data_IF_236857943761
#
_entry.id   IF_236857943761
#
_cell.length_a   1.000
_cell.length_b   1.000
_cell.length_c   1.000
_cell.angle_alpha   90.00
_cell.angle_beta   90.00
_cell.angle_gamma   90.00
#
_symmetry.space_group_name_H-M   'P 1'
#
loop_
_entity.id
_entity.type
_entity.pdbx_description
1 polymer ?
#
# COMPACT_ATOMS: atom_id res chain seq x y z
N UNK A 1 -0.30 4.87 40.93
CA UNK A 1 -0.97 3.65 40.14
C UNK A 1 -1.62 3.85 38.76
N UNK A 2 0.07 3.51 37.94
CA UNK A 2 -0.43 3.10 36.62
C UNK A 2 -2.12 2.86 36.31
N UNK A 3 -2.77 2.34 34.66
CA UNK A 3 -2.29 2.96 33.31
C UNK A 3 -3.34 2.12 32.24
N UNK A 4 -3.79 3.35 31.31
CA UNK A 4 -4.39 2.79 30.40
C UNK A 4 -4.47 3.94 29.18
N UNK A 5 -3.47 4.21 29.04
CA UNK A 5 -2.98 3.41 27.68
C UNK A 5 -3.88 3.31 26.50
N UNK A 6 -4.02 4.21 25.56
CA UNK A 6 -4.25 3.92 24.38
C UNK A 6 -5.34 3.64 23.76
N UNK A 7 -5.84 4.90 22.68
CA UNK A 7 -6.09 4.03 21.50
C UNK A 7 -6.14 5.24 20.27
N UNK A 8 -5.04 5.91 20.20
CA UNK A 8 -5.42 6.50 18.53
C UNK A 8 -3.67 7.06 18.70
N UNK A 9 -2.57 6.33 18.15
CA UNK A 9 -1.57 6.68 17.79
C UNK A 9 -1.43 7.72 16.33
N UNK A 10 -1.15 8.43 15.87
CA UNK A 10 -1.29 8.79 14.67
C UNK A 10 -0.03 8.13 13.70
N UNK A 11 -0.17 7.44 12.70
CA UNK A 11 0.85 6.87 12.00
C UNK A 11 1.71 7.54 11.64
N UNK A 12 2.92 7.11 12.77
CA UNK A 12 3.90 8.17 11.90
C UNK A 12 4.79 7.46 10.89
N UNK A 13 4.87 6.37 10.25
CA UNK A 13 5.18 6.00 9.38
C UNK A 13 5.07 6.48 7.73
N UNK A 14 4.38 7.89 7.69
CA UNK A 14 3.93 8.81 7.03
C UNK A 14 4.93 9.68 7.08
N UNK A 15 5.21 10.12 8.04
CA UNK A 15 6.22 11.64 8.12
C UNK A 15 7.58 10.98 7.85
N UNK A 16 8.12 10.39 8.63
CA UNK A 16 9.83 9.65 8.74
C UNK A 16 10.03 9.85 6.96
N UNK A 17 9.56 8.98 5.84
CA UNK A 17 9.69 8.70 4.67
C UNK A 17 9.32 10.36 4.34
N UNK A 18 8.54 11.17 4.22
CA UNK A 18 8.06 12.25 3.99
C UNK A 18 9.26 13.63 4.23
N UNK A 19 9.81 13.68 5.11
CA UNK A 19 11.03 13.80 5.83
C UNK A 19 12.18 13.48 4.72
N UNK A 20 12.56 12.47 4.91
CA UNK A 20 13.46 11.76 3.91
C UNK A 20 13.35 12.56 2.99
N UNK A 21 12.36 12.52 2.00
CA UNK A 21 12.14 12.84 0.31
C UNK A 21 12.29 14.79 0.91
N UNK A 22 12.42 15.13 1.47
CA UNK A 22 12.36 16.49 1.75
C UNK A 22 13.43 16.96 1.98
N UNK A 23 14.12 15.95 2.63
CA UNK A 23 15.25 16.42 2.90
C UNK A 23 16.75 16.27 1.83
N UNK A 24 16.18 15.40 0.89
CA UNK A 24 16.68 15.65 -0.69
C UNK A 24 16.53 16.34 -1.73
N UNK A 25 15.25 17.26 -1.53
CA UNK A 25 14.52 18.15 -2.39
C UNK A 25 14.74 19.50 -1.78
N UNK A 26 15.18 19.78 -0.96
CA UNK A 26 15.28 20.57 -0.23
C UNK A 26 16.71 21.48 -0.86
N UNK A 27 17.52 20.18 -1.43
CA UNK A 27 18.95 20.57 -1.86
C UNK A 27 18.46 21.33 -3.21
N UNK A 28 17.56 20.74 -4.11
CA UNK A 28 17.55 21.44 -5.24
C UNK A 28 16.61 22.54 -4.99
N UNK A 29 15.55 22.86 -4.46
CA UNK A 29 14.84 24.07 -4.11
C UNK A 29 15.42 25.06 -3.47
N UNK A 30 16.62 24.86 -2.60
CA UNK A 30 17.00 25.84 -1.50
C UNK A 30 18.73 26.35 -2.41
N UNK A 31 19.39 25.21 -2.42
CA UNK A 31 20.66 25.07 -2.88
C UNK A 31 20.62 25.36 -4.29
N UNK A 32 19.31 25.37 -5.40
CA UNK A 32 19.72 25.02 -6.34
C UNK A 32 20.73 24.33 -7.36
N UNK A 33 20.57 22.76 -6.79
CA UNK A 33 21.38 21.58 -6.90
C UNK A 33 20.71 21.13 -7.99
N UNK A 34 21.21 20.72 -8.98
CA UNK A 34 20.11 20.32 -10.26
C UNK A 34 20.31 18.83 -9.17
N UNK A 35 19.02 17.71 -9.85
CA UNK A 35 18.30 17.03 -9.44
C UNK A 35 18.74 15.47 -9.68
N UNK A 36 19.87 15.78 -11.00
CA UNK A 36 20.84 14.90 -11.79
C UNK A 36 22.01 14.97 -11.01
N UNK A 37 22.23 15.98 -10.38
CA UNK A 37 23.50 15.97 -9.13
C UNK A 37 23.25 15.07 -7.98
N UNK A 38 22.00 15.69 -7.31
CA UNK A 38 21.54 14.88 -6.26
C UNK A 38 21.40 13.44 -6.51
N UNK A 39 20.84 12.85 -7.37
CA UNK A 39 20.67 11.28 -8.19
C UNK A 39 22.07 10.68 -7.89
N UNK A 40 23.01 11.46 -8.57
CA UNK A 40 24.39 10.38 -8.59
C UNK A 40 25.18 10.37 -6.67
N UNK A 41 24.58 11.08 -5.82
CA UNK A 41 24.78 11.41 -5.01
C UNK A 41 24.57 10.23 -3.57
N UNK A 42 23.01 10.46 -3.82
CA UNK A 42 21.99 9.77 -2.69
C UNK A 42 21.55 8.69 -2.99
N UNK A 43 22.17 7.85 -4.08
CA UNK A 43 21.48 6.28 -4.50
C UNK A 43 20.39 6.64 -4.88
N UNK A 44 19.25 8.07 -5.15
CA UNK A 44 17.82 7.93 -5.38
C UNK A 44 17.82 7.93 -6.93
N UNK A 45 17.16 7.42 -7.38
CA UNK A 45 16.93 7.73 -8.97
C UNK A 45 16.50 9.07 -9.44
N UNK A 46 17.16 9.46 -10.91
CA UNK A 46 16.41 10.51 -10.94
C UNK A 46 15.25 10.95 -11.34
N UNK A 47 14.43 9.50 -12.18
CA UNK A 47 12.67 9.72 -12.40
C UNK A 47 12.32 9.79 -11.05
N UNK A 48 12.85 9.54 -10.10
CA UNK A 48 11.81 9.21 -8.51
C UNK A 48 12.12 10.40 -8.02
N UNK A 49 13.05 11.33 -8.11
CA UNK A 49 13.79 12.52 -7.22
C UNK A 49 12.52 13.63 -8.09
N UNK A 50 12.30 13.38 -9.91
CA UNK A 50 11.49 14.01 -10.56
C UNK A 50 9.99 14.36 -10.23
N UNK A 51 9.89 12.81 -10.05
CA UNK A 51 8.15 12.36 -9.49
C UNK A 51 7.93 13.18 -8.20
N UNK A 52 8.97 13.23 -7.58
CA UNK A 52 8.76 13.66 -5.97
C UNK A 52 8.43 15.26 -5.81
N UNK A 53 9.52 15.89 -7.11
CA UNK A 53 9.09 17.40 -7.06
C UNK A 53 8.25 17.97 -7.87
N UNK A 54 7.51 17.10 -8.71
CA UNK A 54 6.16 17.02 -9.20
C UNK A 54 5.01 16.83 -8.89
N UNK A 55 5.26 15.79 -7.78
CA UNK A 55 4.02 15.90 -6.30
C UNK A 55 3.97 16.90 -5.39
N UNK A 56 5.37 17.46 -5.09
CA UNK A 56 5.66 18.59 -4.05
C UNK A 56 4.71 19.79 -4.47
N UNK A 57 5.53 20.11 -6.03
CA UNK A 57 4.93 20.87 -6.56
C UNK A 57 3.27 21.16 -6.79
N UNK A 58 2.94 20.19 -6.95
CA UNK A 58 1.56 19.97 -6.93
C UNK A 58 0.35 20.22 -5.96
N UNK A 59 0.66 19.43 -4.73
CA UNK A 59 0.28 19.51 -3.54
C UNK A 59 1.00 19.79 -2.58
N UNK A 60 2.10 20.60 -2.25
CA UNK A 60 3.51 20.94 -1.18
C UNK A 60 3.75 20.12 -0.39
N UNK A 61 4.18 19.51 1.03
CA UNK A 61 4.24 18.30 1.65
C UNK A 61 3.58 17.19 1.76
N UNK A 62 2.30 17.05 1.38
CA UNK A 62 1.77 16.43 1.18
C UNK A 62 2.05 15.19 0.18
N UNK A 63 2.42 16.43 -0.63
CA UNK A 63 2.44 15.37 -2.09
C UNK A 63 3.84 14.17 -1.91
N UNK A 64 4.35 15.08 -0.34
CA UNK A 64 5.64 13.74 -0.67
C UNK A 64 5.05 12.40 0.64
N UNK A 65 4.32 12.66 0.69
CA UNK A 65 3.68 11.70 1.85
C UNK A 65 3.74 10.05 1.24
N UNK A 66 3.86 8.93 1.77
CA UNK A 66 4.04 7.47 1.48
C UNK A 66 2.70 7.26 0.58
N UNK A 67 3.13 6.66 -0.69
CA UNK A 67 1.48 6.24 -1.18
C UNK A 67 0.96 5.35 0.10
N UNK A 68 -0.40 5.50 0.49
CA UNK A 68 -0.91 4.42 0.99
C UNK A 68 -0.56 3.16 1.03
N UNK A 69 -0.61 2.28 1.58
CA UNK A 69 -0.36 1.00 1.32
C UNK A 69 -1.15 0.34 0.22
N UNK A 70 -0.79 -0.25 -0.73
CA UNK A 70 -1.84 -0.57 -1.70
C UNK A 70 -2.58 -2.07 -1.44
N UNK A 71 -3.73 -1.19 -1.44
CA UNK A 71 -4.97 -1.93 -0.78
C UNK A 71 -4.77 -3.69 -1.35
N UNK A 72 -4.73 -4.39 -0.42
CA UNK A 72 -4.56 -5.74 -0.87
C UNK A 72 -5.41 -5.99 -2.23
N UNK A 73 -5.17 -6.35 -3.41
CA UNK A 73 -5.85 -7.48 -4.27
C UNK A 73 -7.21 -8.39 -3.66
N UNK A 74 -8.35 -7.09 -3.46
CA UNK A 74 -9.28 -7.78 -2.65
C UNK A 74 -10.14 -8.52 -4.45
N UNK A 75 -9.25 -9.89 -4.33
CA UNK A 75 -10.66 -10.13 -4.87
C UNK A 75 -11.68 -10.45 -4.65
N UNK A 76 -12.67 -9.45 -4.98
CA UNK A 76 -14.37 -9.57 -4.72
C UNK A 76 -15.05 -10.54 -5.24
N UNK A 77 -14.62 -11.79 -4.74
CA UNK A 77 -15.34 -12.58 -4.64
C UNK A 77 -17.24 -12.58 -4.37
N UNK A 78 -17.68 -12.66 -5.11
CA UNK A 78 -18.97 -12.67 -4.89
C UNK A 78 -19.56 -13.37 -3.30
N UNK A 79 -20.82 -12.71 -2.12
CA UNK A 79 -20.81 -12.74 -0.83
C UNK A 79 -21.28 -14.60 -0.58
N UNK A 80 -22.04 -14.69 -2.15
CA UNK A 80 -23.15 -16.08 -2.19
C UNK A 80 -21.87 -16.77 -2.55
N UNK A 81 -20.93 -16.80 -3.50
CA UNK A 81 -19.49 -17.71 -3.59
C UNK A 81 -18.94 -17.64 -2.88
N UNK A 82 -18.71 -16.94 -1.95
CA UNK A 82 -17.54 -17.68 -0.98
C UNK A 82 -18.33 -18.38 0.21
N UNK A 83 -20.05 -17.86 0.65
CA UNK A 83 -20.08 -19.46 1.60
C UNK A 83 -20.52 -20.66 1.15
N UNK A 84 -20.56 -20.64 -0.53
CA UNK A 84 -21.05 -21.86 -1.17
C UNK A 84 -19.72 -22.51 -0.94
N UNK A 85 -18.79 -21.63 -1.14
CA UNK A 85 -17.22 -22.27 -0.82
C UNK A 85 -16.43 -22.96 0.38
N UNK A 86 -16.92 -22.10 1.64
CA UNK A 86 -16.89 -22.13 3.16
C UNK A 86 -17.72 -23.11 3.66
N UNK A 87 -18.97 -23.09 2.94
CA UNK A 87 -20.06 -24.45 3.76
C UNK A 87 -18.88 -25.99 2.96
N UNK A 88 -18.79 -25.86 1.69
CA UNK A 88 -17.74 -27.26 1.32
C UNK A 88 -16.42 -27.85 1.45
N UNK A 89 -15.84 -26.41 1.98
CA UNK A 89 -14.76 -27.14 2.94
C UNK A 89 -14.94 -27.01 4.43
N UNK A 90 -16.59 -27.02 4.74
CA UNK A 90 -16.62 -27.36 6.13
C UNK A 90 -16.92 -28.96 6.55
N UNK A 91 -17.35 -29.67 5.38
CA UNK A 91 -17.89 -30.78 5.05
C UNK A 91 -17.13 -32.04 5.78
N UNK A 92 -17.38 -32.98 6.26
CA UNK A 92 -16.74 -33.93 6.38
C UNK A 92 -16.63 -35.08 5.68
N UNK A 93 -15.88 -36.41 5.41
CA UNK A 93 -14.42 -36.10 5.49
C UNK A 93 -14.05 -34.68 4.22
N UNK A 94 -12.93 -34.16 4.60
CA UNK A 94 -12.85 -32.65 4.17
C UNK A 94 -12.94 -32.99 2.50
N UNK A 95 -13.28 -32.59 1.71
CA UNK A 95 -13.57 -31.94 0.38
C UNK A 95 -12.02 -31.48 -0.07
N UNK A 96 -11.59 -32.35 -1.37
CA UNK A 96 -10.50 -31.78 -1.97
C UNK A 96 -10.79 -30.12 -2.56
N UNK A 97 -9.64 -29.25 -2.76
CA UNK A 97 -9.92 -28.20 -3.50
C UNK A 97 -11.04 -28.54 -4.84
N UNK A 98 -10.20 -29.51 -5.42
CA UNK A 98 -10.66 -29.65 -6.70
C UNK A 98 -12.39 -30.53 -7.07
N UNK A 99 -12.86 -30.97 -6.00
CA UNK A 99 -14.29 -31.32 -5.20
C UNK A 99 -15.09 -29.69 -5.53
N UNK A 100 -14.46 -29.27 -4.62
CA UNK A 100 -15.15 -27.40 -4.05
C UNK A 100 -15.17 -27.15 -5.35
N UNK A 101 -14.20 -26.91 -5.92
CA UNK A 101 -14.32 -25.88 -7.57
C UNK A 101 -15.39 -26.53 -8.35
N UNK A 102 -15.47 -28.27 -8.09
CA UNK A 102 -16.52 -28.49 -9.43
C UNK A 102 -18.10 -28.12 -9.06
N UNK A 103 -17.57 -28.38 -7.41
CA UNK A 103 -19.25 -28.38 -6.96
C UNK A 103 -19.27 -26.87 -6.72
N UNK A 104 -18.85 -25.86 -6.59
CA UNK A 104 -19.24 -24.19 -7.01
C UNK A 104 -19.54 -23.63 -8.18
N UNK A 105 -18.73 -24.91 -9.20
CA UNK A 105 -19.40 -24.42 -10.82
C UNK A 105 -20.79 -24.99 -11.03
N UNK A 106 -20.82 -26.65 -10.18
CA UNK A 106 -22.56 -26.48 -10.65
C UNK A 106 -23.70 -26.23 -9.68
N UNK A 107 -23.62 -26.08 -8.52
CA UNK A 107 -24.41 -25.09 -7.73
C UNK A 107 -24.64 -24.02 -8.25
N UNK A 108 -23.29 -22.93 -8.22
CA UNK A 108 -23.82 -21.61 -8.73
C UNK A 108 -23.69 -21.52 -10.59
N UNK A 109 -24.92 -21.76 -10.88
CA UNK A 109 -24.76 -21.35 -12.22
C UNK A 109 -25.16 -20.18 -12.47
N UNK A 110 -24.33 -19.08 -12.89
CA UNK A 110 -24.32 -17.72 -13.22
C UNK A 110 -24.13 -17.43 -14.74
#
# INVERSE_FOLDING_TARGET
>A
MDTTSNANAPSEGGSVRAEERWALLRLHVENDISLAAIARDSGTGLRTLERWNAAYRARGFDGLQPAPPRAERRHRLRPELRQVVEGLALIRPRNSVATIHRKSRTTCRW
#
